data_IF_174111080855
#
_entry.id   IF_174111080855
#
_cell.length_a   1.000
_cell.length_b   1.000
_cell.length_c   1.000
_cell.angle_alpha   90.00
_cell.angle_beta   90.00
_cell.angle_gamma   90.00
#
_symmetry.space_group_name_H-M   'P 1'
#
loop_
_entity.id
_entity.type
_entity.pdbx_description
1 polymer ?
#
# COMPACT_ATOMS: atom_id res chain seq x y z
N UNK A 1 -22.70 -22.96 7.31
CA UNK A 1 -21.41 -22.89 6.73
C UNK A 1 -20.59 -21.81 6.73
N UNK A 2 -19.35 -21.90 6.35
CA UNK A 2 -18.18 -20.65 6.79
C UNK A 2 -18.69 -19.94 5.51
N UNK A 3 -19.09 -18.56 5.91
CA UNK A 3 -19.17 -17.81 4.16
C UNK A 3 -17.02 -17.24 3.56
N UNK A 4 -16.82 -17.77 2.24
CA UNK A 4 -15.69 -17.34 1.91
C UNK A 4 -14.88 -18.70 2.00
N UNK A 5 -13.45 -17.78 1.94
CA UNK A 5 -12.71 -18.81 2.13
C UNK A 5 -12.26 -19.31 3.41
N UNK A 6 -12.32 -20.73 3.41
CA UNK A 6 -11.87 -21.63 4.68
C UNK A 6 -10.63 -21.01 5.71
N UNK A 7 -11.11 -20.38 7.07
CA UNK A 7 -9.79 -20.16 7.94
C UNK A 7 -9.49 -18.75 7.42
N UNK A 8 -10.31 -17.81 6.44
CA UNK A 8 -9.82 -16.43 6.04
C UNK A 8 -9.45 -15.72 7.73
N UNK A 9 -8.84 -15.31 7.63
CA UNK A 9 -8.09 -14.07 9.34
C UNK A 9 -8.49 -12.61 8.83
N UNK A 10 -8.08 -12.19 7.78
CA UNK A 10 -7.97 -10.99 7.09
C UNK A 10 -6.56 -10.74 5.73
N UNK A 11 -6.38 -9.55 5.86
CA UNK A 11 -5.26 -9.14 4.35
C UNK A 11 -4.03 -9.63 5.53
N UNK A 12 -2.74 -10.16 4.69
CA UNK A 12 -1.83 -10.73 5.45
C UNK A 12 -0.62 -9.34 4.85
N UNK A 13 -0.37 -8.78 3.88
CA UNK A 13 0.42 -7.88 2.66
C UNK A 13 -0.26 -7.81 2.04
N UNK A 14 0.41 -6.80 1.31
CA UNK A 14 0.41 -5.81 -0.03
C UNK A 14 1.83 -5.93 -1.33
N UNK A 15 1.68 -7.03 -1.86
CA UNK A 15 2.58 -7.28 -2.88
C UNK A 15 2.72 -5.76 -3.57
N UNK A 16 3.82 -5.65 -4.01
CA UNK A 16 4.20 -4.26 -5.04
C UNK A 16 5.64 -4.41 -5.93
N UNK A 17 5.57 -3.86 -6.79
CA UNK A 17 6.77 -4.01 -7.69
C UNK A 17 7.76 -2.71 -7.31
N UNK A 18 9.00 -2.16 -7.41
CA UNK A 18 9.27 -1.01 -7.00
C UNK A 18 10.82 -1.29 -8.52
N UNK A 19 10.86 -0.15 -8.93
CA UNK A 19 11.95 0.32 -10.08
C UNK A 19 13.33 -0.08 -9.36
N UNK A 20 13.65 0.79 -8.20
CA UNK A 20 14.75 0.42 -7.35
C UNK A 20 14.26 0.13 -5.98
N UNK A 21 14.76 -1.06 -5.42
CA UNK A 21 14.64 -1.66 -4.03
C UNK A 21 15.07 -0.52 -3.04
N UNK A 22 16.35 0.72 -3.35
CA UNK A 22 17.09 0.97 -2.34
C UNK A 22 16.49 2.13 -2.03
N UNK A 23 15.68 3.12 -3.26
CA UNK A 23 14.97 3.95 -2.81
C UNK A 23 13.33 4.04 -1.97
N UNK A 24 13.16 2.28 -2.42
CA UNK A 24 11.97 2.05 -2.28
C UNK A 24 12.17 1.67 -0.20
N UNK A 25 13.35 1.44 0.21
CA UNK A 25 13.45 0.91 1.10
C UNK A 25 13.57 2.12 2.04
N UNK A 26 14.11 3.78 1.28
CA UNK A 26 14.26 4.86 2.07
C UNK A 26 13.06 5.16 2.07
N UNK A 27 12.13 5.25 1.19
CA UNK A 27 10.93 5.60 1.46
C UNK A 27 9.86 5.16 2.56
N UNK A 28 9.72 3.44 2.56
CA UNK A 28 9.30 2.80 3.60
C UNK A 28 9.39 2.80 5.09
N UNK A 29 11.24 3.12 4.94
CA UNK A 29 11.77 3.28 6.68
C UNK A 29 11.55 4.48 7.16
N UNK A 30 11.96 5.58 6.03
CA UNK A 30 12.55 6.64 6.34
C UNK A 30 11.53 7.96 6.48
N UNK A 31 10.23 7.79 5.37
CA UNK A 31 9.44 8.33 5.10
C UNK A 31 8.11 7.94 5.65
N UNK A 32 7.81 6.46 5.45
CA UNK A 32 6.30 5.80 6.26
C UNK A 32 6.33 5.70 7.26
N UNK A 33 8.15 5.55 7.97
CA UNK A 33 8.06 4.87 9.02
C UNK A 33 7.94 3.12 9.61
N UNK A 34 7.66 2.35 8.29
CA UNK A 34 7.71 1.30 8.69
C UNK A 34 8.63 0.58 9.05
N UNK A 35 8.87 -0.56 9.46
CA UNK A 35 9.78 -1.56 10.38
C UNK A 35 10.61 -2.63 9.11
N UNK A 36 11.79 -2.24 8.58
CA UNK A 36 12.60 -3.33 7.67
C UNK A 36 12.30 -4.69 8.81
N UNK A 37 12.01 -5.78 8.02
CA UNK A 37 12.02 -6.99 8.69
C UNK A 37 12.76 -8.35 7.95
N UNK A 38 12.98 -8.30 7.16
CA UNK A 38 13.52 -9.23 6.21
C UNK A 38 13.38 -9.29 4.85
N UNK A 39 14.52 -9.51 4.19
CA UNK A 39 14.78 -10.03 2.61
C UNK A 39 14.74 -11.38 1.99
N UNK A 40 14.46 -11.73 0.77
CA UNK A 40 14.57 -12.64 0.39
C UNK A 40 15.47 -12.61 -1.08
N UNK A 41 16.64 -13.34 -1.10
CA UNK A 41 17.55 -13.18 -2.38
C UNK A 41 16.56 -13.51 -3.68
N UNK A 42 17.54 -12.95 -4.87
CA UNK A 42 17.40 -13.33 -5.99
C UNK A 42 16.79 -14.70 -6.31
N UNK A 43 16.03 -14.76 -7.25
CA UNK A 43 14.82 -15.68 -7.82
C UNK A 43 15.21 -15.81 -9.19
N UNK A 44 15.44 -16.74 -9.91
CA UNK A 44 14.85 -17.46 -11.48
C UNK A 44 14.82 -18.80 -11.71
N UNK A 45 13.83 -19.17 -12.39
CA UNK A 45 13.72 -20.28 -12.69
C UNK A 45 14.14 -20.19 -14.32
N UNK A 46 14.43 -21.15 -15.02
CA UNK A 46 14.93 -21.58 -16.78
C UNK A 46 13.69 -22.31 -17.13
N UNK A 47 12.75 -22.82 -16.65
CA UNK A 47 11.72 -23.45 -17.11
C UNK A 47 9.70 -21.82 -16.67
N UNK A 48 8.75 -22.34 -17.06
CA UNK A 48 7.57 -22.07 -17.07
C UNK A 48 7.51 -21.54 -15.44
N UNK A 49 8.12 -21.84 -14.82
CA UNK A 49 7.76 -21.75 -12.68
C UNK A 49 7.35 -20.13 -12.35
N UNK A 50 8.32 -19.02 -13.13
CA UNK A 50 7.60 -18.07 -13.28
C UNK A 50 6.22 -17.47 -13.75
N UNK A 51 6.19 -18.02 -14.61
CA UNK A 51 4.68 -18.00 -15.45
C UNK A 51 3.67 -18.98 -14.72
N UNK A 52 3.39 -20.37 -14.15
CA UNK A 52 2.55 -21.14 -13.49
C UNK A 52 2.84 -20.50 -11.93
N UNK A 53 3.27 -19.99 -11.45
CA UNK A 53 3.34 -19.88 -9.88
C UNK A 53 3.04 -18.46 -9.58
N UNK A 54 3.74 -17.67 -10.11
CA UNK A 54 3.51 -16.18 -9.84
C UNK A 54 2.87 -14.89 -11.04
N UNK A 55 2.46 -15.53 -12.11
CA UNK A 55 1.96 -15.37 -13.15
C UNK A 55 2.98 -14.36 -13.77
N UNK A 56 4.05 -14.46 -14.01
CA UNK A 56 5.31 -13.77 -14.69
C UNK A 56 5.59 -13.75 -15.83
N UNK A 57 6.40 -12.80 -16.59
CA UNK A 57 6.69 -13.59 -18.20
C UNK A 57 8.13 -14.31 -17.59
N UNK A 58 7.89 -15.79 -17.66
CA UNK A 58 9.34 -16.92 -17.31
C UNK A 58 10.24 -16.25 -17.69
N UNK A 59 11.21 -15.15 -18.29
CA UNK A 59 12.04 -14.65 -18.58
C UNK A 59 12.36 -13.65 -17.16
N UNK A 60 11.75 -12.96 -16.34
CA UNK A 60 12.08 -11.94 -15.39
C UNK A 60 12.74 -12.74 -14.45
N UNK A 61 13.83 -12.24 -13.70
CA UNK A 61 14.33 -12.61 -12.53
C UNK A 61 13.90 -11.25 -11.46
N UNK A 62 13.55 -11.85 -10.31
CA UNK A 62 13.34 -11.42 -9.40
C UNK A 62 14.87 -10.79 -8.64
N UNK A 63 15.03 -9.83 -8.36
CA UNK A 63 16.58 -9.37 -7.80
C UNK A 63 16.52 -9.75 -6.30
N UNK A 64 15.46 -8.85 -5.71
CA UNK A 64 15.12 -8.62 -4.34
C UNK A 64 13.65 -9.01 -3.96
N UNK A 65 13.21 -8.93 -2.91
CA UNK A 65 12.03 -9.32 -2.25
C UNK A 65 12.45 -8.49 -0.96
N UNK A 66 11.88 -7.67 -0.78
CA UNK A 66 11.55 -7.35 0.76
C UNK A 66 10.38 -7.06 1.87
N UNK A 67 10.37 -7.61 2.82
CA UNK A 67 8.64 -7.40 3.49
C UNK A 67 9.27 -6.19 4.96
N UNK A 68 8.28 -5.45 4.74
CA UNK A 68 7.81 -3.82 5.54
C UNK A 68 6.83 -4.09 6.52
N UNK A 69 6.92 -3.75 7.85
CA UNK A 69 5.54 -3.79 8.64
C UNK A 69 5.53 -2.17 8.98
N UNK A 70 4.52 -1.64 8.42
CA UNK A 70 3.75 -0.26 8.90
C UNK A 70 3.10 -0.24 10.42
N UNK A 71 3.52 0.13 11.05
CA UNK A 71 2.30 -0.04 12.46
C UNK A 71 1.49 -1.18 12.74
N UNK A 72 0.41 -0.96 13.07
CA UNK A 72 -0.60 -1.87 13.13
C UNK A 72 -1.25 -3.08 12.19
N UNK A 73 -0.71 -2.75 11.15
CA UNK A 73 -1.63 -3.15 10.18
C UNK A 73 -0.64 -3.07 9.04
N UNK A 74 -1.48 -3.62 8.04
CA UNK A 74 -0.63 -3.35 6.34
C UNK A 74 1.10 -3.74 6.58
N UNK A 75 1.67 -5.27 5.96
CA UNK A 75 2.67 -5.80 5.73
C UNK A 75 3.02 -5.70 3.92
N UNK A 76 4.30 -5.12 3.72
CA UNK A 76 4.29 -5.06 2.22
C UNK A 76 5.66 -5.90 1.86
N UNK A 77 5.00 -6.39 0.70
CA UNK A 77 5.88 -7.19 0.58
C UNK A 77 6.08 -6.90 -1.14
N UNK A 78 7.82 -5.84 -1.16
CA UNK A 78 8.57 -5.05 -1.87
C UNK A 78 9.42 -6.03 -2.87
N UNK A 79 8.62 -6.17 -4.35
CA UNK A 79 9.70 -6.91 -5.29
C UNK A 79 10.31 -5.93 -6.15
N UNK A 80 12.25 -6.19 -6.28
CA UNK A 80 12.35 -5.74 -6.96
C UNK A 80 13.03 -6.41 -8.26
N UNK A 81 12.56 -6.50 -9.15
CA UNK A 81 12.96 -7.26 -10.65
C UNK A 81 14.15 -6.46 -11.40
N UNK A 82 14.78 -7.68 -12.22
CA UNK A 82 15.64 -7.20 -13.59
C UNK A 82 15.18 -6.29 -14.48
N UNK A 83 15.79 -4.63 -14.63
CA UNK A 83 15.13 -3.83 -15.77
C UNK A 83 15.13 -4.58 -17.31
N UNK A 84 13.93 -4.20 -17.64
CA UNK A 84 13.42 -5.21 -19.11
C UNK A 84 12.60 -4.14 -19.66
N UNK A 85 13.01 -4.19 -21.39
CA UNK A 85 12.21 -2.98 -22.86
C UNK A 85 10.89 -2.68 -22.11
N UNK A 86 9.99 -3.86 -21.84
CA UNK A 86 8.27 -3.80 -21.49
C UNK A 86 7.95 -3.51 -20.33
N UNK A 87 8.55 -2.93 -19.59
CA UNK A 87 8.19 -2.27 -18.21
C UNK A 87 7.11 -1.38 -18.45
N UNK A 88 5.87 -1.74 -17.40
CA UNK A 88 5.18 -0.69 -17.71
C UNK A 88 5.02 0.30 -16.64
N UNK A 89 4.39 1.47 -17.27
CA UNK A 89 4.71 2.69 -15.92
C UNK A 89 3.38 2.20 -15.12
N UNK A 90 3.40 3.17 -13.93
CA UNK A 90 2.61 2.82 -13.08
C UNK A 90 1.06 3.06 -13.61
N UNK A 91 -0.29 2.47 -13.03
CA UNK A 91 -1.39 2.62 -13.77
C UNK A 91 -1.82 3.91 -12.73
N UNK A 92 -2.80 4.56 -13.43
CA UNK A 92 -3.50 5.62 -12.67
C UNK A 92 -4.58 4.69 -12.13
N UNK A 93 -5.47 6.00 -11.11
CA UNK A 93 -6.24 5.08 -10.62
C UNK A 93 -7.80 4.74 -11.47
N UNK A 94 -7.91 5.40 -12.23
CA UNK A 94 -9.07 5.66 -13.30
C UNK A 94 -8.21 4.30 -14.19
N UNK A 95 -7.22 3.31 -14.46
CA UNK A 95 -6.92 2.10 -15.36
C UNK A 95 -7.61 1.16 -14.56
N UNK A 96 -7.86 0.14 -15.43
CA UNK A 96 -8.16 -1.44 -15.02
C UNK A 96 -6.70 -1.59 -14.42
N UNK A 97 -6.28 -2.57 -12.78
CA UNK A 97 -5.21 -2.40 -12.10
C UNK A 97 -4.90 -1.02 -11.37
N UNK A 98 -5.70 -0.16 -11.56
CA UNK A 98 -5.32 0.90 -11.12
C UNK A 98 -5.48 0.64 -9.56
N UNK A 99 -5.04 1.47 -8.57
CA UNK A 99 -4.96 0.95 -6.99
C UNK A 99 -4.06 1.94 -6.45
N UNK A 100 -4.48 2.24 -5.08
CA UNK A 100 -3.99 3.33 -4.11
C UNK A 100 -3.97 2.31 -3.16
N UNK A 101 -2.96 2.37 -1.90
CA UNK A 101 -2.78 2.18 -0.44
C UNK A 101 -3.24 3.44 0.20
N UNK A 102 -3.99 3.06 1.60
CA UNK A 102 -4.55 4.33 2.10
C UNK A 102 -3.86 3.73 3.48
N UNK A 103 -3.49 4.78 4.02
CA UNK A 103 -2.53 4.75 5.49
C UNK A 103 -3.29 5.91 6.24
N UNK A 104 -3.89 5.44 7.52
CA UNK A 104 -4.61 6.18 8.23
C UNK A 104 -3.66 6.52 9.55
N UNK A 105 -3.70 8.08 9.30
CA UNK A 105 -3.43 9.17 11.01
C UNK A 105 -4.24 9.73 11.75
N UNK A 106 -3.95 10.00 12.82
CA UNK A 106 -4.56 10.42 13.82
C UNK A 106 -5.00 12.00 13.21
N UNK A 107 -4.11 12.81 13.12
CA UNK A 107 -3.44 14.27 12.63
C UNK A 107 -3.28 14.35 11.13
N UNK A 108 -4.47 14.93 10.55
CA UNK A 108 -3.98 14.85 9.16
C UNK A 108 -3.47 15.81 8.68
N UNK A 109 -3.18 17.04 9.18
CA UNK A 109 -2.76 18.44 9.11
C UNK A 109 -1.12 18.60 9.08
N UNK A 110 -0.98 17.75 10.43
CA UNK A 110 0.54 17.29 10.88
C UNK A 110 0.80 16.41 9.78
N UNK A 111 0.39 15.15 9.53
CA UNK A 111 0.69 14.41 8.40
C UNK A 111 1.35 15.00 7.04
N UNK A 112 0.12 15.69 6.86
CA UNK A 112 0.34 16.44 5.14
C UNK A 112 1.79 17.33 5.29
N UNK A 113 2.26 18.07 6.19
CA UNK A 113 3.01 18.98 6.27
C UNK A 113 4.58 18.26 6.26
N UNK A 114 4.37 16.90 7.60
CA UNK A 114 5.42 16.39 7.42
C UNK A 114 5.84 15.48 6.09
N UNK A 115 4.83 15.00 4.77
CA UNK A 115 5.18 14.74 3.77
C UNK A 115 5.74 15.72 3.03
N UNK A 116 5.19 16.84 3.21
CA UNK A 116 5.86 18.30 2.80
C UNK A 116 7.07 18.41 2.56
N UNK A 117 8.04 18.62 3.96
CA UNK A 117 9.10 18.19 4.59
C UNK A 117 10.00 17.32 3.98
N UNK A 118 9.36 16.33 3.70
CA UNK A 118 10.03 15.39 2.55
C UNK A 118 10.21 15.33 1.35
N UNK A 119 9.36 16.53 0.82
CA UNK A 119 9.89 16.74 -0.94
C UNK A 119 8.97 15.66 -1.64
N UNK A 120 7.77 14.85 -0.97
CA UNK A 120 6.74 14.20 -1.57
C UNK A 120 5.71 15.06 -2.56
N UNK A 121 5.17 14.15 -3.64
CA UNK A 121 4.63 15.06 -4.78
C UNK A 121 3.02 14.72 -4.04
N UNK A 122 2.35 15.87 -3.40
CA UNK A 122 0.52 15.58 -2.86
C UNK A 122 -0.24 16.31 -4.20
N UNK A 123 -1.14 15.84 -3.87
CA UNK A 123 -2.36 15.88 -4.97
C UNK A 123 -2.86 17.00 -4.80
N UNK A 124 -4.14 17.75 -5.25
CA UNK A 124 -4.44 18.89 -4.27
C UNK A 124 -5.52 18.74 -3.16
N UNK A 125 -5.64 18.92 -1.91
CA UNK A 125 -6.25 18.50 -0.79
C UNK A 125 -5.65 19.57 0.57
N UNK A 126 -5.83 18.68 1.90
CA UNK A 126 -6.76 17.34 2.27
C UNK A 126 -8.49 17.91 1.97
N UNK A 127 -9.30 16.47 1.19
CA UNK A 127 -10.14 16.79 1.08
C UNK A 127 -11.29 16.37 2.23
N UNK A 128 -12.33 16.62 2.62
CA UNK A 128 -13.92 16.48 3.53
C UNK A 128 -14.32 14.83 2.86
N UNK A 129 -14.73 14.15 3.07
CA UNK A 129 -15.87 13.19 2.37
C UNK A 129 -16.87 13.84 3.13
N UNK A 130 -18.19 12.95 2.11
CA UNK A 130 -19.50 13.07 2.27
C UNK A 130 -20.13 11.89 2.43
N UNK A 131 -21.44 11.74 2.51
CA UNK A 131 -22.62 10.73 2.64
C UNK A 131 -22.43 9.74 3.92
N UNK A 132 -22.05 8.63 3.69
CA UNK A 132 -21.63 7.59 4.55
C UNK A 132 -20.19 8.23 4.85
N UNK A 133 -19.56 8.44 4.56
CA UNK A 133 -18.03 8.80 4.54
C UNK A 133 -17.91 9.98 5.31
N UNK A 134 -19.08 10.93 5.61
CA UNK A 134 -18.92 11.68 6.56
C UNK A 134 -18.12 11.62 7.32
N UNK A 135 -17.17 12.54 8.18
CA UNK A 135 -16.18 12.34 9.49
C UNK A 135 -14.49 13.12 8.92
N UNK A 136 -14.77 11.59 7.61
CA UNK A 136 -13.37 11.61 7.08
C UNK A 136 -12.67 12.86 6.17
N UNK A 137 -11.41 12.97 6.56
CA UNK A 137 -10.41 13.62 5.24
C UNK A 137 -9.56 12.47 4.52
N UNK A 138 -8.91 13.08 3.27
CA UNK A 138 -8.33 12.34 2.92
C UNK A 138 -7.23 12.68 2.04
N UNK A 139 -5.86 12.47 1.74
CA UNK A 139 -5.14 13.50 0.80
C UNK A 139 -4.25 12.10 0.27
N UNK A 140 -4.21 12.50 -1.12
CA UNK A 140 -3.50 11.15 -1.86
C UNK A 140 -1.89 12.08 -2.13
N UNK A 141 -1.05 11.01 -2.33
CA UNK A 141 -0.07 11.62 -2.51
C UNK A 141 1.15 10.56 -3.48
N UNK A 142 1.66 10.62 -4.13
CA UNK A 142 3.21 10.22 -5.02
C UNK A 142 4.69 9.45 -4.11
N UNK A 143 4.42 8.40 -4.14
CA UNK A 143 5.98 7.56 -3.77
C UNK A 143 6.84 8.15 -4.95
N UNK A 144 8.41 7.97 -4.82
CA UNK A 144 9.42 8.87 -5.36
C UNK A 144 9.07 8.05 -6.89
N UNK A 145 8.92 6.80 -6.76
CA UNK A 145 8.16 6.02 -8.28
C UNK A 145 6.89 6.41 -9.02
N UNK A 146 6.29 6.62 -8.35
CA UNK A 146 4.87 7.56 -8.50
C UNK A 146 3.55 6.73 -8.42
N UNK A 147 4.22 5.36 -7.73
CA UNK A 147 2.76 4.87 -7.09
C UNK A 147 1.93 6.17 -6.18
N UNK A 148 0.41 5.45 -6.56
CA UNK A 148 -0.53 6.59 -5.74
C UNK A 148 -0.38 5.79 -3.71
N UNK A 149 -0.13 6.64 -3.02
CA UNK A 149 -0.62 6.07 -1.58
C UNK A 149 -2.13 7.39 -1.36
N UNK A 150 -2.55 7.32 -0.45
CA UNK A 150 -3.56 7.71 0.28
C UNK A 150 -3.21 8.00 1.91
N UNK A 151 -3.53 9.44 2.26
CA UNK A 151 -3.70 9.22 3.79
C UNK A 151 -4.86 9.70 4.21
N UNK A 152 -5.88 8.44 5.30
CA UNK A 152 -6.98 9.00 6.06
C UNK A 152 -6.89 9.43 7.01
N UNK A 153 -7.81 10.17 8.14
CA UNK A 153 -7.96 10.39 8.89
C UNK A 153 -9.79 10.64 9.17
N UNK A 154 -9.98 9.96 10.43
CA UNK A 154 -11.75 10.05 10.64
C UNK A 154 -11.37 9.87 12.16
N UNK A 155 -10.89 10.25 13.32
CA UNK A 155 -10.64 10.40 14.64
C UNK A 155 -12.09 10.39 15.41
N UNK A 156 -13.20 10.84 14.99
CA UNK A 156 -14.45 10.65 15.61
C UNK A 156 -15.28 9.88 14.71
N UNK A 157 -14.73 9.02 14.07
CA UNK A 157 -15.50 8.15 13.27
C UNK A 157 -16.26 8.35 12.10
N UNK A 158 -16.88 7.48 11.39
CA UNK A 158 -17.73 7.92 9.69
C UNK A 158 -19.15 7.80 9.70
N UNK A 159 -19.78 8.78 9.52
CA UNK A 159 -21.31 8.40 9.30
C UNK A 159 -22.18 7.23 9.23
N UNK A 160 -21.38 6.22 8.60
CA UNK A 160 -22.23 5.35 8.03
C UNK A 160 -22.22 4.48 9.43
N UNK A 161 -20.98 4.50 10.57
CA UNK A 161 -20.69 3.80 11.52
C UNK A 161 -21.92 3.84 12.97
N UNK A 162 -23.07 4.63 12.32
CA UNK A 162 -24.01 5.14 13.61
C UNK A 162 -25.38 3.78 13.22
N UNK A 163 -25.73 3.48 12.08
CA UNK A 163 -26.23 2.03 11.71
C UNK A 163 -26.02 0.96 10.95
N UNK A 164 -24.62 1.11 10.78
CA UNK A 164 -24.16 -0.48 10.23
C UNK A 164 -23.59 -1.37 10.76
N UNK A 165 -24.29 -2.29 10.62
CA UNK A 165 -24.50 -4.01 12.00
C UNK A 165 -23.28 -4.21 11.60
N UNK A 166 -22.01 -3.87 10.27
CA UNK A 166 -20.83 -4.35 10.49
C UNK A 166 -19.48 -3.03 10.50
N UNK A 167 -18.77 -3.12 10.64
CA UNK A 167 -18.28 -1.65 10.91
C UNK A 167 -16.82 -2.17 9.71
N UNK A 168 -16.02 -1.22 9.18
CA UNK A 168 -14.54 -1.64 8.81
C UNK A 168 -13.76 -1.76 9.62
N UNK A 169 -12.59 -2.55 9.39
CA UNK A 169 -11.20 -2.53 10.65
C UNK A 169 -11.13 -1.29 10.41
N UNK A 170 -10.22 -1.09 11.91
CA UNK A 170 -10.01 0.53 11.70
C UNK A 170 -8.48 0.22 13.05
N UNK A 171 -7.39 0.94 11.75
CA UNK A 171 -5.76 0.63 12.28
C UNK A 171 -6.09 1.28 13.73
N UNK A 172 -6.28 1.92 14.27
CA UNK A 172 -6.61 2.74 15.40
C UNK A 172 -6.68 2.03 16.75
N UNK A 173 -8.00 0.73 16.66
CA UNK A 173 -8.50 0.14 17.09
C UNK A 173 -8.74 -1.61 16.77
N UNK A 174 -7.25 -1.76 16.50
CA UNK A 174 -7.15 -3.01 16.07
C UNK A 174 -7.66 -4.48 17.02
N UNK A 175 -8.04 -3.94 17.69
CA UNK A 175 -8.96 -5.59 18.64
C UNK A 175 -10.40 -5.58 18.28
N UNK A 176 -10.46 -4.40 17.72
CA UNK A 176 -12.21 -4.11 17.61
C UNK A 176 -12.88 -5.25 16.40
#
# INVERSE_FOLDING_TARGET
>A
MTRGIPGLRGGDHVGITVPDMEQAHAFFTGVLGCDYVYSLPAMRHDDDWMLEHLNVDPRRVVREIRFYRCGFGLNFEVFEYEPHDDQRPEPRNSDVGGHHVALYVDDMDAAVEYLRSKGLRLLAGPVASRNASAGQRWQYFLSPWGMQFELVSYPGGKAYERDAAVKLWHPGHPAD
#
